data_IF_904266336043
#
_entry.id   IF_904266336043
#
_cell.length_a   1.000
_cell.length_b   1.000
_cell.length_c   1.000
_cell.angle_alpha   90.00
_cell.angle_beta   90.00
_cell.angle_gamma   90.00
#
_symmetry.space_group_name_H-M   'P 1'
#
loop_
_entity.id
_entity.type
_entity.pdbx_description
1 polymer ?
#
# COMPACT_ATOMS: atom_id res chain seq x y z
N UNK A 1 -19.77 -62.48 19.44
CA UNK A 1 -18.33 -62.01 19.44
C UNK A 1 -18.14 -60.77 18.25
N UNK A 2 -17.97 -59.51 18.76
CA UNK A 2 -17.20 -58.32 18.18
C UNK A 2 -15.60 -57.84 18.37
N UNK A 3 -14.98 -58.56 17.60
CA UNK A 3 -13.70 -58.14 17.75
C UNK A 3 -13.17 -56.70 17.75
N UNK A 4 -13.35 -56.31 18.86
CA UNK A 4 -12.38 -54.99 19.01
C UNK A 4 -10.79 -55.27 18.64
N UNK A 5 -10.95 -55.00 17.06
CA UNK A 5 -9.64 -54.23 16.35
C UNK A 5 -9.12 -53.14 17.18
N UNK A 6 -8.01 -53.60 17.92
CA UNK A 6 -7.35 -52.30 18.46
C UNK A 6 -6.61 -51.63 17.78
N UNK A 7 -6.84 -50.49 16.98
CA UNK A 7 -6.33 -49.89 16.02
C UNK A 7 -5.12 -49.31 16.11
N UNK A 8 -4.23 -49.56 16.39
CA UNK A 8 -2.65 -48.73 16.06
C UNK A 8 -2.72 -47.50 15.51
N UNK A 9 -3.24 -46.79 15.55
CA UNK A 9 -3.42 -45.72 14.86
C UNK A 9 -2.98 -44.41 15.77
N UNK A 10 -2.23 -43.75 15.34
CA UNK A 10 -1.45 -42.71 16.03
C UNK A 10 -2.40 -41.24 15.82
N UNK A 11 -3.02 -40.45 16.55
CA UNK A 11 -3.47 -38.87 16.19
C UNK A 11 -2.22 -37.90 15.46
N UNK A 12 -2.46 -37.44 14.87
CA UNK A 12 -1.52 -36.22 14.60
C UNK A 12 -2.14 -34.87 15.20
N UNK A 13 -1.37 -34.47 15.96
CA UNK A 13 -2.43 -33.40 16.59
C UNK A 13 -2.35 -31.88 16.04
N UNK A 14 -0.95 -31.75 15.30
CA UNK A 14 -1.51 -31.00 14.25
C UNK A 14 -2.59 -30.75 13.41
N UNK A 15 -2.76 -31.74 12.97
CA UNK A 15 -3.92 -32.48 12.22
C UNK A 15 -5.63 -32.78 12.74
N UNK A 16 -5.58 -32.89 13.76
CA UNK A 16 -6.50 -33.46 14.76
C UNK A 16 -7.74 -32.15 15.18
N UNK A 17 -8.87 -31.92 14.48
CA UNK A 17 -9.34 -30.35 14.74
C UNK A 17 -10.58 -30.91 14.88
N UNK A 18 -10.76 -30.41 15.91
CA UNK A 18 -12.24 -30.58 16.74
C UNK A 18 -13.40 -29.99 15.80
N UNK A 19 -14.43 -30.50 15.34
CA UNK A 19 -15.32 -30.21 14.50
C UNK A 19 -16.48 -29.03 14.55
N UNK A 20 -16.13 -28.40 16.06
CA UNK A 20 -17.11 -27.27 16.62
C UNK A 20 -16.98 -26.61 15.48
N UNK A 21 -18.19 -25.55 15.30
CA UNK A 21 -18.83 -24.59 14.85
C UNK A 21 -19.42 -23.70 15.25
N UNK A 22 -19.08 -22.70 15.07
CA UNK A 22 -19.56 -21.19 15.47
C UNK A 22 -20.21 -20.37 14.55
N UNK A 23 -20.89 -19.59 14.77
CA UNK A 23 -21.31 -18.20 13.91
C UNK A 23 -20.99 -16.66 14.34
N UNK A 24 -20.16 -16.49 13.45
CA UNK A 24 -19.60 -14.84 13.54
C UNK A 24 -21.34 -14.12 12.88
N UNK A 25 -21.15 -12.80 13.82
CA UNK A 25 -22.27 -12.07 13.30
C UNK A 25 -21.66 -10.85 13.07
N UNK A 26 -21.71 -10.17 12.10
CA UNK A 26 -21.45 -8.70 12.08
C UNK A 26 -22.45 -7.86 11.25
N UNK A 27 -22.76 -6.56 11.65
CA UNK A 27 -23.74 -6.21 11.04
C UNK A 27 -25.50 -7.12 10.66
N UNK A 28 -25.69 -7.36 9.77
CA UNK A 28 -26.44 -8.15 9.00
C UNK A 28 -25.67 -9.34 8.02
N UNK A 29 -24.43 -9.12 8.11
CA UNK A 29 -24.04 -10.88 8.05
C UNK A 29 -23.78 -11.69 9.25
N UNK A 30 -23.75 -13.02 8.46
CA UNK A 30 -23.54 -13.91 9.44
C UNK A 30 -21.96 -15.31 8.77
N UNK A 31 -21.09 -15.69 9.43
CA UNK A 31 -20.15 -16.67 8.66
C UNK A 31 -20.84 -17.72 9.91
N UNK A 32 -20.39 -18.64 9.48
CA UNK A 32 -20.98 -20.09 9.59
C UNK A 32 -19.47 -21.00 9.48
N UNK A 33 -18.48 -20.74 10.60
CA UNK A 33 -16.64 -21.85 10.29
C UNK A 33 -16.59 -22.69 11.41
N UNK A 34 -15.41 -23.04 11.36
CA UNK A 34 -14.90 -23.76 12.46
C UNK A 34 -13.74 -23.29 13.20
N UNK A 35 -14.26 -23.35 14.79
CA UNK A 35 -13.48 -22.77 16.27
C UNK A 35 -11.92 -23.18 15.81
N UNK A 36 -12.11 -24.11 15.29
CA UNK A 36 -10.33 -24.82 15.63
C UNK A 36 -9.68 -23.99 14.13
N UNK A 37 -9.96 -24.49 13.35
CA UNK A 37 -8.65 -23.83 11.85
C UNK A 37 -8.99 -22.05 12.59
N UNK A 38 -10.20 -21.08 12.71
CA UNK A 38 -9.94 -19.97 13.46
C UNK A 38 -8.81 -19.86 14.11
N UNK A 39 -8.84 -20.64 15.30
CA UNK A 39 -7.91 -20.83 16.93
C UNK A 39 -6.69 -21.05 16.21
N UNK A 40 -6.22 -22.00 15.55
CA UNK A 40 -5.07 -22.49 15.33
C UNK A 40 -4.43 -21.29 14.32
N UNK A 41 -4.96 -20.29 13.79
CA UNK A 41 -4.64 -19.32 12.97
C UNK A 41 -4.45 -17.95 13.72
N UNK A 42 -5.41 -17.33 14.86
CA UNK A 42 -5.14 -16.37 15.80
C UNK A 42 -5.28 -16.46 16.68
N UNK A 43 -4.30 -15.78 17.53
CA UNK A 43 -4.44 -15.87 19.06
C UNK A 43 -5.83 -15.05 19.75
N UNK A 44 -6.32 -14.43 19.16
CA UNK A 44 -7.41 -13.50 19.52
C UNK A 44 -8.62 -13.95 19.52
N UNK A 45 -8.41 -14.93 18.84
CA UNK A 45 -9.67 -15.64 18.08
C UNK A 45 -9.70 -17.38 19.20
N UNK A 46 -8.62 -17.72 19.15
CA UNK A 46 -8.23 -18.53 20.78
C UNK A 46 -8.78 -18.46 21.69
N UNK A 47 -8.47 -17.03 22.49
CA UNK A 47 -8.49 -16.82 23.61
C UNK A 47 -9.90 -16.30 23.68
N UNK A 48 -10.66 -15.96 23.28
CA UNK A 48 -12.08 -15.75 22.85
C UNK A 48 -13.26 -16.89 23.19
N UNK A 49 -12.83 -17.95 22.01
CA UNK A 49 -13.18 -18.75 22.38
C UNK A 49 -13.03 -19.79 23.22
N UNK A 50 -11.74 -19.95 24.24
CA UNK A 50 -11.36 -20.30 25.47
C UNK A 50 -11.92 -20.14 26.69
N UNK A 51 -12.92 -19.16 26.62
CA UNK A 51 -13.86 -18.19 27.93
C UNK A 51 -15.11 -19.41 27.49
N UNK A 52 -15.52 -19.73 28.84
CA UNK A 52 -16.79 -20.60 28.70
C UNK A 52 -17.81 -19.61 28.58
N UNK A 53 -19.41 -19.97 27.53
CA UNK A 53 -20.43 -19.13 26.86
C UNK A 53 -20.83 -18.83 28.08
N UNK A 54 -21.56 -17.98 27.98
CA UNK A 54 -22.84 -17.40 29.39
C UNK A 54 -24.00 -18.19 28.88
N UNK A 55 -24.84 -18.23 30.15
CA UNK A 55 -25.88 -19.33 30.12
C UNK A 55 -27.18 -19.06 29.23
N UNK A 56 -27.07 -17.81 28.33
CA UNK A 56 -27.96 -17.04 27.75
C UNK A 56 -27.68 -16.67 26.49
N UNK A 57 -27.09 -17.44 25.52
CA UNK A 57 -26.43 -17.00 24.79
C UNK A 57 -27.46 -17.58 23.30
N UNK A 58 -27.23 -16.92 22.39
CA UNK A 58 -27.72 -16.56 20.99
C UNK A 58 -27.74 -17.73 20.16
N UNK A 59 -28.48 -18.50 19.87
CA UNK A 59 -28.24 -19.63 18.64
C UNK A 59 -29.26 -19.05 17.53
N UNK A 60 -28.38 -20.09 16.52
CA UNK A 60 -28.72 -19.98 15.14
C UNK A 60 -28.69 -21.37 14.50
N UNK A 61 -29.56 -22.04 14.13
CA UNK A 61 -29.64 -23.33 14.18
C UNK A 61 -29.30 -24.37 15.33
N UNK A 62 -29.33 -23.93 16.66
CA UNK A 62 -28.35 -24.51 17.44
C UNK A 62 -26.88 -24.48 18.00
N UNK A 63 -26.35 -23.62 17.10
CA UNK A 63 -25.03 -22.65 16.67
C UNK A 63 -24.94 -21.42 17.49
N UNK A 64 -23.43 -21.30 18.31
CA UNK A 64 -23.74 -20.25 18.68
C UNK A 64 -23.21 -19.32 18.04
N UNK A 65 -24.20 -18.14 18.40
CA UNK A 65 -23.36 -16.55 17.29
C UNK A 65 -22.64 -15.71 18.60
N UNK A 66 -21.66 -14.89 17.92
CA UNK A 66 -21.06 -14.51 18.37
C UNK A 66 -20.95 -13.06 17.96
N UNK A 67 -21.42 -11.96 18.38
CA UNK A 67 -21.29 -10.34 17.62
C UNK A 67 -19.54 -10.39 17.67
N UNK A 68 -19.79 -9.45 16.15
CA UNK A 68 -18.24 -8.74 16.24
C UNK A 68 -18.60 -7.31 15.41
N UNK A 69 -18.05 -6.09 16.20
CA UNK A 69 -18.25 -4.85 15.67
C UNK A 69 -17.68 -4.85 14.17
N UNK A 70 -16.99 -5.36 13.86
CA UNK A 70 -16.24 -4.69 12.31
C UNK A 70 -17.35 -4.49 11.25
N UNK A 71 -16.49 -4.69 10.11
CA UNK A 71 -17.02 -4.10 8.66
C UNK A 71 -17.29 -5.79 7.99
N UNK A 72 -18.11 -5.58 7.83
CA UNK A 72 -18.81 -7.12 7.42
C UNK A 72 -17.74 -7.67 6.00
N UNK A 73 -17.91 -6.39 5.05
CA UNK A 73 -17.06 -6.97 3.56
C UNK A 73 -15.37 -7.30 4.38
N UNK A 74 -15.00 -6.66 5.26
CA UNK A 74 -13.16 -6.85 5.26
C UNK A 74 -13.39 -7.54 6.29
N UNK A 75 -14.19 -8.27 7.08
CA UNK A 75 -14.11 -9.44 7.98
C UNK A 75 -14.88 -10.73 6.89
N UNK A 76 -15.33 -10.46 6.07
CA UNK A 76 -15.64 -11.52 4.80
C UNK A 76 -14.26 -12.10 3.94
N UNK A 77 -13.84 -11.13 3.78
CA UNK A 77 -12.52 -11.40 2.80
C UNK A 77 -11.43 -11.75 3.87
N UNK A 78 -11.50 -11.57 4.79
CA UNK A 78 -10.29 -11.85 5.74
C UNK A 78 -11.02 -13.27 6.21
N UNK A 79 -12.13 -13.49 6.50
CA UNK A 79 -12.25 -15.31 6.84
C UNK A 79 -12.11 -15.94 5.13
N UNK A 80 -12.67 -15.74 4.29
CA UNK A 80 -12.01 -16.29 3.09
C UNK A 80 -10.34 -16.49 2.96
N UNK A 81 -9.62 -15.38 3.21
CA UNK A 81 -8.41 -15.58 3.49
C UNK A 81 -7.72 -16.61 4.26
N UNK A 82 -8.26 -17.21 5.29
CA UNK A 82 -8.01 -17.88 6.12
C UNK A 82 -8.55 -19.50 5.60
N UNK A 83 -10.07 -19.53 5.04
CA UNK A 83 -10.52 -21.09 4.82
C UNK A 83 -10.18 -21.18 3.34
N UNK A 84 -9.97 -19.85 2.68
CA UNK A 84 -9.78 -20.75 1.16
C UNK A 84 -8.23 -20.44 0.91
N UNK A 85 -7.45 -21.57 0.76
CA UNK A 85 -6.27 -21.07 0.32
C UNK A 85 -5.76 -20.34 -0.94
N UNK A 86 -6.54 -20.66 -1.81
CA UNK A 86 -6.43 -19.80 -3.28
C UNK A 86 -6.94 -18.60 -3.17
N UNK A 87 -7.97 -17.65 -2.41
CA UNK A 87 -8.29 -16.32 -2.50
C UNK A 87 -7.42 -15.03 -2.18
N UNK A 88 -6.44 -15.93 -1.11
CA UNK A 88 -5.21 -14.44 -0.49
C UNK A 88 -3.42 -14.99 -0.40
N UNK A 89 -3.40 -15.11 -1.97
CA UNK A 89 -2.05 -16.00 -2.59
C UNK A 89 -1.02 -14.68 -1.94
N UNK A 90 0.58 -15.53 -1.79
CA UNK A 90 1.35 -14.61 -2.08
C UNK A 90 1.69 -13.79 -3.31
N UNK A 91 2.36 -12.80 -3.03
CA UNK A 91 3.09 -12.22 -4.49
C UNK A 91 3.94 -13.21 -5.05
N UNK A 92 4.43 -13.18 -6.38
CA UNK A 92 3.40 -12.77 -7.35
C UNK A 92 2.26 -13.20 -7.75
N UNK A 93 1.89 -13.77 -7.38
CA UNK A 93 0.20 -14.35 -7.27
C UNK A 93 -0.48 -13.52 -7.74
N UNK A 94 -1.55 -13.81 -9.28
CA UNK A 94 -2.24 -12.55 -9.56
C UNK A 94 -4.26 -13.00 -9.26
N UNK A 95 -4.18 -13.65 -7.91
CA UNK A 95 -5.16 -13.86 -7.71
C UNK A 95 -6.33 -12.83 -6.42
N UNK A 96 -5.71 -11.39 -6.07
CA UNK A 96 -6.01 -10.50 -5.88
C UNK A 96 -6.09 -9.65 -6.40
N UNK A 97 -7.52 -8.94 -7.18
CA UNK A 97 -7.95 -7.74 -7.93
C UNK A 97 -8.51 -6.44 -6.90
N UNK A 98 -8.55 -6.26 -5.89
CA UNK A 98 -8.99 -5.65 -4.86
C UNK A 98 -8.54 -5.23 -3.98
N UNK A 99 -8.38 -3.75 -3.97
CA UNK A 99 -7.11 -3.10 -2.72
C UNK A 99 -8.18 -3.20 -1.58
N UNK A 100 -9.36 -2.73 -1.69
CA UNK A 100 -10.42 -3.10 -0.47
C UNK A 100 -9.90 -4.15 0.37
N UNK A 101 -9.78 -5.49 -0.48
CA UNK A 101 -9.70 -7.08 0.07
C UNK A 101 -8.08 -6.66 0.76
N UNK A 102 -7.49 -6.48 -0.18
CA UNK A 102 -5.63 -6.31 0.77
C UNK A 102 -5.42 -5.68 2.10
N UNK A 103 -6.52 -4.39 2.05
CA UNK A 103 -6.72 -3.46 3.04
C UNK A 103 -7.41 -4.24 4.25
N UNK A 104 -8.53 -4.63 3.67
CA UNK A 104 -9.59 -4.82 5.06
C UNK A 104 -9.15 -6.30 5.58
N UNK A 105 -8.18 -7.23 5.14
CA UNK A 105 -7.12 -8.62 5.49
C UNK A 105 -6.16 -7.85 6.27
N UNK A 106 -5.73 -6.92 5.76
CA UNK A 106 -4.66 -6.61 6.22
C UNK A 106 -5.03 -5.53 7.99
N UNK A 107 -5.99 -5.65 8.14
CA UNK A 107 -7.00 -4.41 9.25
C UNK A 107 -7.33 -6.01 10.17
N UNK A 108 -8.22 -6.66 9.52
CA UNK A 108 -8.32 -8.13 10.24
C UNK A 108 -7.36 -8.62 10.67
N UNK A 109 -6.26 -8.99 10.00
CA UNK A 109 -4.89 -9.85 10.25
C UNK A 109 -4.36 -8.83 11.43
N UNK A 110 -4.48 -7.80 11.60
CA UNK A 110 -3.49 -6.86 12.37
C UNK A 110 -4.47 -7.40 14.07
N UNK A 111 -5.42 -6.90 13.55
CA UNK A 111 -6.80 -7.20 15.02
C UNK A 111 -6.37 -8.26 15.41
N UNK A 112 -6.99 -9.33 15.01
CA UNK A 112 -6.99 -10.82 15.35
C UNK A 112 -5.54 -11.37 15.53
N UNK A 113 -4.18 -10.72 15.38
CA UNK A 113 -3.03 -11.41 15.23
C UNK A 113 -3.18 -12.71 14.51
N UNK A 114 -2.92 -12.73 13.02
CA UNK A 114 -3.08 -13.78 12.03
C UNK A 114 -2.06 -13.08 11.16
N UNK A 115 -0.60 -13.26 11.75
CA UNK A 115 0.71 -12.98 11.26
C UNK A 115 1.26 -13.12 9.69
N UNK A 116 0.65 -14.73 9.08
CA UNK A 116 1.11 -15.03 8.02
C UNK A 116 -0.37 -14.12 6.74
N UNK A 117 -1.54 -13.56 7.06
CA UNK A 117 -2.41 -12.75 6.28
C UNK A 117 -1.61 -11.32 6.43
N UNK A 118 -1.36 -10.98 7.64
CA UNK A 118 -0.93 -9.24 7.49
C UNK A 118 0.62 -9.49 6.87
N UNK A 119 1.48 -10.42 6.92
CA UNK A 119 2.53 -10.10 6.15
C UNK A 119 2.14 -10.22 4.75
N UNK A 120 1.74 -11.55 4.00
CA UNK A 120 0.98 -11.35 2.93
C UNK A 120 0.41 -10.00 2.26
N UNK A 121 -0.22 -9.54 3.27
CA UNK A 121 -0.94 -8.14 2.96
C UNK A 121 0.25 -6.77 2.10
N UNK A 122 0.96 -6.82 3.60
CA UNK A 122 1.68 -5.73 3.77
C UNK A 122 2.96 -5.98 2.00
N UNK A 123 2.95 -7.33 1.86
CA UNK A 123 3.69 -7.52 0.69
C UNK A 123 3.20 -7.14 -0.91
N UNK A 124 1.91 -7.39 -0.63
CA UNK A 124 0.96 -6.33 -1.96
C UNK A 124 1.30 -4.84 -2.12
N UNK A 125 1.17 -4.52 -0.57
CA UNK A 125 1.21 -2.78 -0.78
C UNK A 125 2.28 -2.45 -0.78
N UNK A 126 3.60 -3.40 -0.20
CA UNK A 126 4.74 -2.88 -0.44
C UNK A 126 5.37 -2.49 -1.79
N UNK A 127 4.60 -2.92 -2.97
CA UNK A 127 5.14 -2.99 -4.40
C UNK A 127 4.09 -1.23 -5.14
N UNK A 128 2.90 -1.82 -4.24
CA UNK A 128 2.36 -0.53 -4.66
C UNK A 128 2.38 0.89 -4.26
N UNK A 129 3.43 0.84 -2.86
CA UNK A 129 3.58 1.86 -2.07
C UNK A 129 5.41 1.58 -1.68
N UNK A 130 6.18 1.52 -2.94
CA UNK A 130 7.61 1.05 -2.48
C UNK A 130 8.68 1.84 -1.84
N UNK A 131 9.56 1.37 -1.20
CA UNK A 131 10.28 2.37 -0.55
C UNK A 131 11.62 3.08 -1.54
N UNK A 132 12.27 2.49 -2.68
CA UNK A 132 12.98 2.76 -3.79
C UNK A 132 12.26 3.32 -5.02
N UNK A 133 12.67 4.35 -5.50
CA UNK A 133 12.29 5.08 -6.49
C UNK A 133 12.10 4.44 -8.02
N UNK A 134 13.51 3.39 -8.34
CA UNK A 134 12.94 2.44 -9.21
C UNK A 134 11.70 1.53 -8.78
N UNK A 135 11.15 1.19 -7.77
CA UNK A 135 9.81 0.37 -7.81
C UNK A 135 9.21 1.12 -8.12
N UNK A 136 9.01 2.79 -7.27
CA UNK A 136 7.99 3.39 -7.91
C UNK A 136 7.71 3.85 -9.26
N UNK A 137 8.80 3.62 -10.51
CA UNK A 137 8.75 4.08 -11.45
C UNK A 137 8.16 2.81 -12.20
N UNK A 138 8.85 1.66 -11.38
CA UNK A 138 8.49 0.80 -12.46
C UNK A 138 7.70 0.00 -12.61
N UNK A 139 6.18 0.58 -11.63
CA UNK A 139 5.11 0.00 -11.12
C UNK A 139 3.77 0.30 -12.47
N UNK A 140 3.63 -0.89 -13.06
CA UNK A 140 2.82 0.04 -14.30
C UNK A 140 1.36 -1.11 -13.56
N UNK A 141 1.51 -1.46 -12.09
CA UNK A 141 0.58 -2.27 -11.27
C UNK A 141 -0.80 -1.55 -11.00
N UNK A 142 -0.79 -0.15 -11.06
CA UNK A 142 -2.52 0.44 -11.08
C UNK A 142 -3.32 0.05 -11.92
N UNK A 143 -3.23 -0.29 -12.78
CA UNK A 143 -3.97 -0.82 -13.99
C UNK A 143 -4.34 -1.96 -14.06
N UNK A 144 -3.56 -3.04 -13.31
CA UNK A 144 -3.87 -4.19 -12.70
C UNK A 144 -4.54 -4.40 -11.47
N UNK A 145 -4.70 -3.43 -10.61
CA UNK A 145 -4.81 -3.62 -9.47
C UNK A 145 -6.39 -2.89 -8.93
N UNK A 146 -6.93 -2.39 -10.33
CA UNK A 146 -7.98 -1.46 -10.73
C UNK A 146 -8.92 -1.89 -11.42
N UNK A 147 -9.66 -3.03 -11.76
CA UNK A 147 -10.41 -3.70 -11.92
C UNK A 147 -12.02 -3.20 -11.30
N UNK A 148 -11.98 -3.35 -9.88
CA UNK A 148 -13.14 -2.68 -9.66
C UNK A 148 -13.43 -1.67 -7.97
N UNK A 149 -14.03 -1.08 -8.46
CA UNK A 149 -14.38 -0.32 -6.89
C UNK A 149 -14.11 0.67 -6.09
N UNK A 150 -13.20 1.57 -6.45
CA UNK A 150 -13.26 2.94 -5.93
C UNK A 150 -13.46 4.10 -6.83
N UNK A 151 -14.42 5.25 -6.00
CA UNK A 151 -14.66 6.32 -7.24
C UNK A 151 -13.65 6.99 -7.60
N UNK A 152 -12.46 7.31 -7.00
CA UNK A 152 -11.53 8.06 -7.51
C UNK A 152 -9.95 7.52 -7.23
N UNK A 153 -9.13 7.45 -7.43
CA UNK A 153 -7.56 7.74 -7.20
C UNK A 153 -7.01 7.91 -6.10
N UNK A 154 -7.67 9.24 -5.42
CA UNK A 154 -7.59 10.16 -4.10
C UNK A 154 -8.07 9.10 -3.22
N UNK A 155 -8.85 8.53 -3.51
CA UNK A 155 -9.92 7.64 -2.49
C UNK A 155 -8.69 6.32 -1.81
N UNK A 156 -8.31 5.94 -2.56
CA UNK A 156 -7.51 4.73 -2.52
C UNK A 156 -6.29 5.14 -1.83
N UNK A 157 -5.66 6.32 -2.00
CA UNK A 157 -4.54 7.01 -1.57
C UNK A 157 -4.77 6.78 0.20
N UNK A 158 -5.43 7.58 0.24
CA UNK A 158 -6.32 8.32 1.60
C UNK A 158 -6.46 7.05 2.49
N UNK A 159 -7.32 5.81 2.27
CA UNK A 159 -7.58 4.26 2.79
C UNK A 159 -6.24 4.09 3.09
N UNK A 160 -5.14 3.78 1.73
CA UNK A 160 -3.89 3.31 2.37
C UNK A 160 -3.25 3.76 3.31
N UNK A 161 -3.52 5.50 3.04
CA UNK A 161 -2.57 6.05 4.27
C UNK A 161 -3.23 6.04 5.86
N UNK A 162 -4.88 5.92 5.97
CA UNK A 162 -4.86 5.46 7.10
C UNK A 162 -4.61 3.57 7.31
N UNK A 163 -5.02 2.80 6.98
CA UNK A 163 -4.48 1.71 7.04
C UNK A 163 -2.68 1.43 7.67
N UNK A 164 -2.28 2.28 6.58
CA UNK A 164 -0.44 1.82 7.25
C UNK A 164 -0.41 2.75 9.08
N UNK A 165 -1.11 3.99 9.18
CA UNK A 165 -0.89 4.20 10.32
C UNK A 165 -1.84 3.32 11.28
N UNK A 166 -2.97 2.76 11.33
CA UNK A 166 -3.62 1.75 12.13
C UNK A 166 -2.39 0.68 12.38
N UNK A 167 -1.64 0.12 11.26
CA UNK A 167 -0.96 -0.86 11.80
C UNK A 167 0.02 -1.04 11.69
N UNK A 168 0.88 0.28 11.59
CA UNK A 168 1.99 0.69 12.11
C UNK A 168 2.95 0.49 11.04
N UNK A 169 2.51 0.39 9.44
CA UNK A 169 3.27 0.05 8.13
C UNK A 169 4.02 1.53 7.49
N UNK A 170 4.76 2.30 8.76
CA UNK A 170 4.86 3.77 8.06
C UNK A 170 5.68 4.03 7.16
N UNK A 171 6.21 3.22 6.49
CA UNK A 171 7.25 2.78 5.68
C UNK A 171 6.42 3.55 4.23
N UNK A 172 4.97 2.53 4.36
CA UNK A 172 4.24 2.98 2.78
C UNK A 172 4.05 4.34 2.93
N UNK A 173 4.13 5.11 3.76
CA UNK A 173 3.45 6.38 3.54
C UNK A 173 3.90 7.43 2.97
N UNK A 174 5.76 7.55 2.77
CA UNK A 174 5.71 8.47 1.92
C UNK A 174 5.16 8.36 0.32
N UNK A 175 5.65 7.30 -0.36
CA UNK A 175 5.14 7.18 -1.38
C UNK A 175 3.56 7.16 -1.41
N UNK A 176 2.15 6.84 -0.65
CA UNK A 176 1.29 6.95 -0.62
C UNK A 176 0.71 8.43 -0.59
N UNK A 177 1.54 9.07 0.38
CA UNK A 177 1.28 11.03 0.43
C UNK A 177 1.71 11.42 -0.46
N UNK A 178 2.85 11.21 -1.44
CA UNK A 178 3.51 11.33 -3.07
C UNK A 178 2.51 11.35 -3.66
N UNK A 179 2.07 9.91 -4.08
CA UNK A 179 0.57 9.51 -4.88
C UNK A 179 -0.69 10.76 -5.10
N UNK A 180 -0.55 10.58 -3.56
CA UNK A 180 -2.45 11.69 -3.45
C UNK A 180 -1.96 13.05 -3.53
N UNK A 181 -0.51 13.37 -2.81
CA UNK A 181 -0.17 15.01 -3.41
C UNK A 181 -0.26 15.14 -5.01
N UNK A 182 0.73 14.47 -5.55
CA UNK A 182 1.21 14.76 -7.13
C UNK A 182 -0.08 14.48 -7.98
N UNK A 183 -0.83 13.70 -7.70
CA UNK A 183 -1.98 13.31 -8.78
C UNK A 183 -3.60 13.97 -8.45
N UNK A 184 -3.39 15.23 -7.73
CA UNK A 184 -4.53 15.45 -6.78
C UNK A 184 -4.74 17.16 -6.68
N UNK A 185 -5.80 17.65 -7.01
CA UNK A 185 -5.74 19.18 -6.01
C UNK A 185 -6.16 19.15 -4.71
N UNK A 186 -5.43 19.91 -4.05
CA UNK A 186 -5.67 20.13 -2.42
C UNK A 186 -7.22 20.43 -1.97
N UNK A 187 -7.55 21.35 -2.89
CA UNK A 187 -9.28 21.12 -2.50
C UNK A 187 -10.29 19.82 -2.77
N UNK A 188 -9.44 18.95 -4.51
CA UNK A 188 -10.34 17.39 -4.23
C UNK A 188 -9.61 16.70 -3.10
N UNK A 189 -8.82 16.93 -2.56
CA UNK A 189 -8.41 16.03 -1.79
C UNK A 189 -9.37 16.10 -0.53
N UNK A 190 -9.39 17.11 0.16
CA UNK A 190 -9.83 17.43 1.33
C UNK A 190 -11.72 17.51 1.15
N UNK A 191 -12.49 17.27 0.13
CA UNK A 191 -13.85 17.47 -0.47
C UNK A 191 -14.47 16.55 0.69
N UNK A 192 -15.84 17.12 1.27
CA UNK A 192 -16.81 16.58 2.13
C UNK A 192 -17.31 15.37 1.56
N UNK A 193 -16.87 14.08 2.05
CA UNK A 193 -17.54 13.01 2.39
C UNK A 193 -16.37 11.85 1.53
N UNK A 194 -15.51 12.62 1.81
CA UNK A 194 -14.13 11.75 1.38
C UNK A 194 -13.83 11.05 2.20
N UNK A 195 -12.42 9.99 2.24
CA UNK A 195 -11.77 9.54 3.15
C UNK A 195 -10.50 10.19 3.90
N UNK A 196 -10.27 11.24 3.47
CA UNK A 196 -10.28 12.46 4.35
C UNK A 196 -10.37 12.79 5.51
N UNK A 197 -12.15 12.63 5.91
CA UNK A 197 -12.74 13.00 7.04
C UNK A 197 -12.42 11.87 7.92
N UNK A 198 -12.03 10.57 7.58
CA UNK A 198 -11.26 9.53 8.59
C UNK A 198 -10.22 9.54 9.12
N UNK A 199 -8.98 10.38 8.24
CA UNK A 199 -7.91 10.17 8.87
C UNK A 199 -7.37 11.41 9.82
N UNK A 200 -6.94 10.73 11.06
CA UNK A 200 -6.35 11.71 11.75
C UNK A 200 -5.55 13.03 11.50
N UNK A 201 -5.76 14.15 12.46
CA UNK A 201 -4.88 15.53 12.56
C UNK A 201 -3.79 15.63 11.86
N UNK A 202 -3.01 14.45 12.38
CA UNK A 202 -1.17 14.30 11.95
C UNK A 202 -1.33 14.26 10.68
N UNK A 203 -1.80 13.03 10.49
CA UNK A 203 -1.80 12.95 8.55
C UNK A 203 -2.24 13.85 7.66
N UNK A 204 -3.47 14.29 8.05
CA UNK A 204 -4.03 15.65 7.66
C UNK A 204 -2.70 16.70 7.19
N UNK A 205 -2.12 17.20 8.54
CA UNK A 205 -1.29 18.09 8.65
C UNK A 205 -0.26 17.81 7.82
N UNK A 206 0.68 16.53 7.21
CA UNK A 206 1.42 15.83 7.04
C UNK A 206 0.84 15.85 5.16
N UNK A 207 -0.10 15.74 4.84
CA UNK A 207 -0.73 15.95 3.81
C UNK A 207 -0.28 17.24 3.31
N UNK A 208 -0.92 18.11 4.38
CA UNK A 208 -1.26 19.65 3.18
C UNK A 208 -0.02 20.26 3.58
N UNK A 209 0.71 19.95 4.37
CA UNK A 209 2.63 20.14 4.95
C UNK A 209 3.38 20.08 3.66
N UNK A 210 3.68 18.57 3.12
CA UNK A 210 4.07 18.11 1.93
C UNK A 210 3.80 18.40 0.60
N UNK A 211 2.19 18.74 0.73
CA UNK A 211 1.81 18.78 -0.71
C UNK A 211 2.30 21.12 -1.06
N UNK A 212 2.44 21.53 0.09
CA UNK A 212 2.93 22.92 0.05
C UNK A 212 4.61 22.34 0.24
N UNK A 213 5.43 21.72 0.35
CA UNK A 213 6.41 21.17 0.50
C UNK A 213 7.04 20.96 -1.30
N UNK A 214 6.26 19.75 -1.71
CA UNK A 214 6.30 19.62 -3.11
C UNK A 214 5.78 20.78 -4.12
N UNK A 215 4.84 21.49 -4.12
CA UNK A 215 4.76 22.76 -4.57
C UNK A 215 6.66 23.83 -4.71
N UNK A 216 7.24 23.60 -3.41
CA UNK A 216 8.10 25.07 -3.57
C UNK A 216 9.17 23.77 -3.92
N UNK A 217 9.02 22.43 -4.14
CA UNK A 217 10.11 21.53 -4.71
C UNK A 217 10.35 21.39 -6.13
N UNK A 218 9.39 21.36 -6.90
CA UNK A 218 9.12 21.43 -8.08
C UNK A 218 9.56 22.06 -9.02
N UNK A 219 10.43 23.97 -8.52
CA UNK A 219 10.82 24.71 -9.42
C UNK A 219 12.36 23.95 -9.83
N UNK A 220 12.98 23.58 -8.71
CA UNK A 220 14.52 22.73 -8.79
C UNK A 220 14.53 21.70 -9.85
N UNK A 221 13.02 20.87 -10.07
CA UNK A 221 12.87 19.94 -10.76
C UNK A 221 13.18 20.47 -12.01
N UNK A 222 12.12 21.03 -12.38
CA UNK A 222 11.58 21.96 -13.17
C UNK A 222 13.31 22.60 -14.24
N UNK A 223 14.27 22.94 -13.09
CA UNK A 223 15.44 23.76 -13.39
C UNK A 223 16.18 22.92 -13.74
N UNK A 224 16.61 21.40 -13.25
CA UNK A 224 17.33 20.38 -13.98
C UNK A 224 17.07 19.93 -14.98
N UNK A 225 15.84 20.07 -16.20
CA UNK A 225 15.60 19.78 -17.27
C UNK A 225 15.99 20.99 -18.22
N UNK A 226 16.72 22.03 -17.40
CA UNK A 226 16.55 23.58 -17.82
C UNK A 226 18.22 23.96 -18.03
N UNK A 227 18.84 23.34 -17.10
CA UNK A 227 19.98 23.06 -17.05
C UNK A 227 21.31 23.33 -17.81
N UNK A 228 21.91 24.26 -18.76
CA UNK A 228 22.88 23.99 -19.47
C UNK A 228 23.90 23.25 -19.34
N UNK A 229 24.45 22.57 -20.35
CA UNK A 229 25.72 21.85 -20.43
C UNK A 229 26.91 22.80 -20.11
N UNK A 230 28.09 22.67 -19.81
CA UNK A 230 29.01 23.68 -19.46
C UNK A 230 29.26 23.90 -20.92
N UNK A 231 29.75 25.03 -21.22
CA UNK A 231 30.14 25.94 -22.82
C UNK A 231 30.87 24.96 -23.60
N UNK A 232 31.82 24.34 -23.15
CA UNK A 232 32.93 23.43 -23.95
C UNK A 232 32.55 22.37 -24.39
N UNK A 233 31.30 21.59 -23.83
CA UNK A 233 30.45 21.01 -24.62
C UNK A 233 29.54 20.27 -25.28
N UNK A 234 28.74 22.18 -25.27
CA UNK A 234 27.59 22.31 -26.36
C UNK A 234 28.34 22.25 -27.68
N UNK A 235 27.69 21.76 -28.94
CA UNK A 235 27.89 22.41 -30.20
C UNK A 235 27.66 23.38 -30.66
N UNK A 236 26.37 24.15 -30.23
CA UNK A 236 25.81 25.25 -30.58
C UNK A 236 24.54 25.74 -29.55
N UNK A 237 25.64 26.64 -28.23
CA UNK A 237 25.19 27.21 -27.17
C UNK A 237 23.92 27.97 -27.43
N UNK A 238 24.30 28.80 -28.48
CA UNK A 238 23.11 29.61 -28.73
C UNK A 238 21.52 28.93 -29.19
N UNK A 239 21.56 28.08 -29.94
CA UNK A 239 20.79 27.17 -30.76
C UNK A 239 19.84 26.37 -28.76
N UNK A 240 20.90 25.61 -27.96
CA UNK A 240 20.70 25.06 -27.38
C UNK A 240 19.80 25.85 -26.22
N UNK A 241 20.37 26.85 -26.15
CA UNK A 241 19.85 28.29 -24.99
C UNK A 241 18.44 28.37 -25.12
N UNK A 242 18.42 28.81 -27.20
CA UNK A 242 17.09 29.31 -27.16
C UNK A 242 15.65 28.10 -27.07
N UNK A 243 16.38 26.52 -27.37
CA UNK A 243 15.61 25.84 -27.27
C UNK A 243 15.16 25.77 -25.74
N UNK A 244 16.08 25.38 -24.53
CA UNK A 244 15.72 25.74 -23.76
C UNK A 244 14.57 26.74 -22.69
N UNK A 245 15.32 27.68 -23.28
CA UNK A 245 13.76 29.26 -23.03
C UNK A 245 12.33 28.79 -23.71
N UNK A 246 12.20 27.92 -25.19
CA UNK A 246 10.95 27.50 -25.62
C UNK A 246 10.58 26.39 -24.68
N UNK A 247 11.39 25.39 -24.21
CA UNK A 247 11.07 24.30 -22.94
C UNK A 247 10.56 24.94 -22.00
N UNK A 248 10.73 25.57 -21.43
CA UNK A 248 10.63 26.58 -20.04
C UNK A 248 9.52 26.81 -20.10
N UNK A 249 9.11 27.44 -21.54
CA UNK A 249 8.18 28.17 -21.55
C UNK A 249 6.57 26.94 -21.65
N UNK A 250 6.89 26.21 -22.07
CA UNK A 250 6.32 24.80 -22.46
C UNK A 250 5.63 24.66 -21.28
N UNK A 251 6.73 24.14 -20.55
CA UNK A 251 6.74 23.60 -18.63
C UNK A 251 5.46 24.41 -17.88
N UNK A 252 5.66 25.78 -17.86
CA UNK A 252 5.23 27.01 -17.41
C UNK A 252 3.52 26.75 -17.92
N UNK A 253 3.54 26.71 -19.01
CA UNK A 253 2.25 26.68 -19.76
C UNK A 253 1.30 25.05 -19.18
N UNK A 254 1.93 24.15 -18.69
CA UNK A 254 1.61 23.15 -18.67
C UNK A 254 0.47 23.10 -17.49
N UNK A 255 1.22 24.13 -16.55
CA UNK A 255 0.30 24.31 -15.27
C UNK A 255 0.65 23.38 -14.00
N UNK A 256 0.92 21.82 -14.23
CA UNK A 256 0.97 20.91 -13.23
C UNK A 256 2.20 20.75 -12.66
N UNK A 257 2.09 21.63 -11.79
CA UNK A 257 3.50 21.67 -10.28
C UNK A 257 3.55 20.31 -9.36
N UNK A 258 2.91 19.53 -9.63
CA UNK A 258 2.69 18.36 -8.72
C UNK A 258 3.45 17.13 -9.42
N UNK A 259 3.56 16.64 -10.25
CA UNK A 259 3.67 15.57 -11.05
C UNK A 259 5.18 15.16 -11.56
N UNK A 260 5.80 15.36 -10.52
CA UNK A 260 7.48 15.77 -10.23
C UNK A 260 8.58 14.57 -10.45
N UNK A 261 7.86 13.95 -10.42
CA UNK A 261 7.79 12.42 -11.15
C UNK A 261 7.68 11.47 -12.36
N UNK A 262 6.27 12.46 -12.77
CA UNK A 262 5.31 11.55 -13.60
C UNK A 262 5.57 12.06 -15.10
N UNK A 263 6.12 13.35 -15.27
CA UNK A 263 6.65 13.55 -16.32
C UNK A 263 8.54 14.26 -16.24
N UNK A 264 9.53 13.51 -17.52
CA UNK A 264 8.49 13.48 -18.49
C UNK A 264 8.78 11.93 -18.82
N UNK A 265 7.80 11.29 -19.81
CA UNK A 265 7.72 10.15 -20.69
C UNK A 265 8.46 9.59 -21.69
N UNK A 266 8.55 8.86 -22.00
CA UNK A 266 9.17 8.13 -23.78
C UNK A 266 8.98 9.16 -24.56
N UNK A 267 8.11 9.79 -24.90
CA UNK A 267 7.82 10.76 -25.76
C UNK A 267 7.76 12.10 -25.62
N UNK A 268 8.61 12.58 -24.73
CA UNK A 268 8.98 13.85 -24.26
C UNK A 268 9.80 13.73 -24.05
N UNK A 269 11.31 12.71 -23.87
CA UNK A 269 12.87 12.09 -24.27
C UNK A 269 12.97 12.44 -25.55
N UNK A 270 12.37 11.51 -26.19
CA UNK A 270 12.20 11.54 -27.79
C UNK A 270 11.83 13.15 -28.49
N UNK A 271 11.22 14.07 -28.08
CA UNK A 271 11.36 14.95 -28.01
C UNK A 271 12.07 16.00 -27.99
N UNK A 272 12.66 15.87 -26.84
CA UNK A 272 13.70 16.60 -26.09
C UNK A 272 15.15 16.37 -26.54
N UNK A 273 15.15 15.30 -27.39
CA UNK A 273 16.64 14.67 -27.97
C UNK A 273 17.04 15.02 -29.47
N UNK A 274 15.72 15.62 -30.14
CA UNK A 274 15.13 16.44 -31.29
C UNK A 274 15.59 17.81 -31.14
N UNK A 275 15.57 18.40 -29.95
CA UNK A 275 15.16 19.96 -29.36
C UNK A 275 17.19 20.05 -29.28
N UNK A 276 17.85 19.45 -29.07
CA UNK A 276 18.97 19.47 -27.75
C UNK A 276 20.47 18.83 -29.24
N UNK A 277 21.37 18.91 -29.10
CA UNK A 277 22.37 18.57 -29.35
C UNK A 277 22.46 17.61 -28.78
N UNK A 278 23.36 16.05 -28.82
CA UNK A 278 22.89 15.02 -28.14
C UNK A 278 23.94 15.02 -26.62
N UNK A 279 25.02 16.23 -26.51
CA UNK A 279 26.30 16.33 -25.15
C UNK A 279 24.82 16.79 -24.45
N UNK A 280 23.89 17.88 -24.90
CA UNK A 280 23.49 18.48 -24.07
C UNK A 280 22.05 17.75 -23.67
N UNK A 281 21.52 17.03 -24.62
CA UNK A 281 19.98 16.22 -23.91
C UNK A 281 21.25 14.95 -22.61
N UNK A 282 22.19 14.22 -23.51
CA UNK A 282 22.47 13.39 -22.21
C UNK A 282 22.98 14.04 -21.10
N UNK A 283 23.08 14.90 -20.94
CA UNK A 283 23.61 16.06 -19.75
C UNK A 283 22.02 16.69 -19.23
N UNK A 284 21.01 16.62 -19.79
CA UNK A 284 19.78 17.11 -18.89
C UNK A 284 19.14 15.60 -18.69
N UNK A 285 19.27 15.06 -18.94
CA UNK A 285 19.02 13.25 -19.12
C UNK A 285 19.02 13.19 -17.57
N UNK A 286 20.56 12.99 -17.54
CA UNK A 286 21.26 13.03 -16.23
C UNK A 286 21.23 13.38 -15.26
N UNK A 287 21.08 14.74 -15.13
CA UNK A 287 20.23 16.04 -14.20
C UNK A 287 19.39 15.20 -13.75
N UNK A 288 18.53 15.29 -14.55
CA UNK A 288 17.10 15.11 -13.99
C UNK A 288 16.95 13.76 -13.56
N UNK A 289 17.38 12.67 -14.22
CA UNK A 289 17.91 11.66 -13.27
C UNK A 289 18.03 11.78 -11.87
N UNK A 290 19.33 12.65 -11.71
CA UNK A 290 19.85 12.65 -10.44
C UNK A 290 19.15 13.69 -9.27
N UNK A 291 18.63 14.37 -9.72
CA UNK A 291 17.16 15.41 -9.47
C UNK A 291 15.99 14.43 -8.50
N UNK A 292 15.42 13.88 -9.72
CA UNK A 292 14.46 12.79 -8.99
C UNK A 292 15.24 11.55 -8.07
N UNK A 293 16.42 11.41 -8.18
CA UNK A 293 17.17 10.43 -6.69
C UNK A 293 16.71 11.18 -5.66
N UNK A 294 17.40 12.54 -5.82
CA UNK A 294 17.86 13.50 -4.55
C UNK A 294 16.42 13.69 -3.53
N UNK A 295 15.37 14.27 -4.97
CA UNK A 295 13.76 14.20 -4.05
C UNK A 295 13.00 13.13 -4.10
N UNK A 296 13.15 12.24 -4.66
CA UNK A 296 13.26 10.79 -3.77
C UNK A 296 13.84 10.84 -2.24
N UNK A 297 14.79 10.96 -1.81
CA UNK A 297 15.71 10.69 -0.66
C UNK A 297 15.04 11.55 0.05
N UNK A 298 14.67 12.68 -0.16
CA UNK A 298 14.39 13.48 0.47
C UNK A 298 12.63 13.67 1.07
N UNK A 299 12.27 12.84 -0.17
CA UNK A 299 10.14 12.86 -0.19
C UNK A 299 9.76 12.28 1.28
N UNK A 300 10.34 11.82 2.65
CA UNK A 300 9.74 11.56 3.78
C UNK A 300 9.83 12.82 4.75
N UNK A 301 10.65 13.23 4.04
CA UNK A 301 11.34 14.31 5.45
C UNK A 301 10.20 16.07 4.36
N UNK A 302 10.11 15.63 3.70
CA UNK A 302 8.43 16.44 2.75
C UNK A 302 7.26 16.66 3.21
N UNK A 303 6.92 15.09 4.38
CA UNK A 303 5.90 14.94 4.32
C UNK A 303 5.86 14.80 6.48
N UNK A 304 7.37 15.33 6.88
CA UNK A 304 7.72 14.96 8.60
C UNK A 304 8.08 14.07 8.46
N UNK A 305 8.23 12.91 7.72
CA UNK A 305 8.55 11.17 8.45
C UNK A 305 9.91 10.99 8.55
N UNK A 306 10.36 10.18 9.35
CA UNK A 306 11.69 9.62 9.21
C UNK A 306 11.83 9.61 8.11
N UNK A 307 14.02 9.18 7.81
CA UNK A 307 14.08 9.13 6.75
C UNK A 307 14.24 7.75 6.27
N UNK A 308 14.54 6.88 4.74
CA UNK A 308 14.74 6.15 4.56
C UNK A 308 14.99 4.84 5.25
N UNK A 309 16.05 5.10 5.52
CA UNK A 309 17.12 4.01 6.50
C UNK A 309 16.26 3.86 7.65
N UNK A 310 15.54 4.28 8.73
CA UNK A 310 14.85 4.21 9.78
C UNK A 310 13.39 3.28 9.06
N UNK A 311 12.71 4.05 8.18
CA UNK A 311 11.59 3.47 7.50
C UNK A 311 11.98 1.87 7.01
N UNK A 312 13.19 1.53 5.93
CA UNK A 312 13.56 0.27 5.81
C UNK A 312 13.56 -0.54 6.97
N UNK A 313 14.22 -0.01 8.37
CA UNK A 313 14.30 -0.92 9.38
C UNK A 313 12.82 -1.35 9.71
N UNK A 314 12.06 -0.80 9.62
CA UNK A 314 10.60 -0.72 10.15
C UNK A 314 10.20 -1.89 9.05
N UNK A 315 10.03 -1.72 8.56
CA UNK A 315 9.92 -2.49 6.71
C UNK A 315 10.46 -3.54 6.85
N UNK A 316 11.68 -3.89 7.11
CA UNK A 316 12.02 -5.05 7.48
C UNK A 316 11.95 -5.79 8.77
N UNK A 317 12.04 -5.15 10.14
CA UNK A 317 11.24 -5.80 10.86
C UNK A 317 9.49 -6.40 10.80
N UNK A 318 9.31 -5.86 10.09
CA UNK A 318 7.72 -6.00 9.99
C UNK A 318 7.30 -7.50 9.03
N UNK A 319 8.14 -7.23 8.00
CA UNK A 319 7.98 -8.43 6.97
C UNK A 319 9.18 -9.63 7.42
N UNK A 320 10.15 -9.47 8.26
CA UNK A 320 10.83 -10.79 8.83
C UNK A 320 9.87 -11.44 10.38
N UNK A 321 10.00 -10.26 11.16
CA UNK A 321 8.91 -11.16 12.10
C UNK A 321 7.97 -12.14 12.06
N UNK A 322 7.30 -11.71 10.93
CA UNK A 322 6.30 -12.73 10.55
C UNK A 322 6.77 -13.86 9.98
N UNK A 323 8.02 -14.22 9.88
CA UNK A 323 8.86 -15.17 9.16
C UNK A 323 9.12 -16.40 10.17
N UNK A 324 9.38 -15.66 11.74
CA UNK A 324 9.73 -16.59 12.13
C UNK A 324 8.86 -17.41 13.58
N UNK A 325 7.52 -17.01 12.88
CA UNK A 325 6.23 -17.40 13.52
C UNK A 325 5.87 -18.93 13.26
N UNK A 326 6.45 -19.37 12.24
CA UNK A 326 6.80 -20.36 11.86
C UNK A 326 7.36 -21.41 11.67
N UNK A 327 8.87 -20.73 12.39
CA UNK A 327 9.85 -21.89 12.91
C UNK A 327 9.67 -22.51 14.00
N UNK A 328 8.72 -22.09 14.86
CA UNK A 328 9.05 -22.42 16.43
C UNK A 328 7.73 -23.17 16.83
#
# INVERSE_FOLDING_TARGET
MATSTASNFRQNDDLWFSPELIILRAQNHVFRIFVSILSAKSSVFADMFSFPSPPEVETIDGIQVVDLHDDPEELGAFLKAIFDADFFLPMPAKTINKLQDIIGILRMAHKYDVAFLRLRALEHLDLLYPIKLRGFEAFEGWDRVDQFQYSSEKDRDLIVIKAAVEVGATWLLPAAYYSLCAGNDLCEIMTDGSPWNDIGDPQKMACITGYTALLQYSPKMWQSLLTPSDEDFCEDPALCDARRLELASALVALGSIHHTLETPDEEWWANARQMFCERCYIYTEQQYSLTKQEFWEELPSLFGLPAWSELETARISALYEATNHWAT
#
